data_IF_531877402030
#
_entry.id   IF_531877402030
#
_cell.length_a   1.000
_cell.length_b   1.000
_cell.length_c   1.000
_cell.angle_alpha   90.00
_cell.angle_beta   90.00
_cell.angle_gamma   90.00
#
_symmetry.space_group_name_H-M   'P 1'
#
loop_
_entity.id
_entity.type
_entity.pdbx_description
1 polymer ?
#
# COMPACT_ATOMS: atom_id res chain seq x y z
N UNK A 1 -3.93 -0.05 -0.62
CA UNK A 1 -3.21 -0.82 0.20
C UNK A 1 -2.21 -1.57 -0.18
N UNK A 2 -1.46 -2.40 0.32
CA UNK A 2 0.37 -3.16 0.10
C UNK A 2 0.01 -5.40 -0.19
N UNK A 3 -1.32 -5.37 -0.58
CA UNK A 3 -1.10 -7.16 -0.36
C UNK A 3 0.55 -7.57 -1.24
N UNK A 4 0.62 -8.64 -0.90
CA UNK A 4 1.40 -9.60 -2.18
C UNK A 4 1.07 -10.81 -2.98
N UNK A 5 1.38 -10.90 -3.92
CA UNK A 5 0.72 -12.50 -4.66
C UNK A 5 0.40 -12.55 -6.01
N UNK A 6 0.41 -13.38 -6.44
CA UNK A 6 0.23 -13.65 -8.22
C UNK A 6 -1.52 -13.71 -8.63
N UNK A 7 -2.56 -13.95 -7.67
CA UNK A 7 -4.00 -13.68 -7.82
C UNK A 7 -4.41 -12.83 -6.87
N UNK A 8 -5.00 -12.13 -7.94
CA UNK A 8 -6.20 -10.94 -7.29
C UNK A 8 -5.63 -9.55 -6.78
N UNK A 9 -4.14 -9.95 -6.16
CA UNK A 9 -2.88 -8.90 -5.85
C UNK A 9 -3.20 -7.28 -6.71
N UNK A 10 -2.62 -7.60 -7.45
CA UNK A 10 -2.69 -6.36 -9.04
C UNK A 10 -4.11 -5.85 -8.77
N UNK A 11 -5.70 -6.57 -9.45
CA UNK A 11 -6.79 -6.29 -9.50
C UNK A 11 -7.46 -5.77 -8.24
N UNK A 12 -7.14 -6.18 -6.73
CA UNK A 12 -7.63 -5.51 -6.18
C UNK A 12 -7.15 -4.00 -5.99
N UNK A 13 -6.01 -3.76 -6.05
CA UNK A 13 -4.66 -2.56 -6.22
C UNK A 13 -5.55 -1.65 -7.11
N UNK A 14 -5.89 -2.15 -8.12
CA UNK A 14 -6.32 -1.66 -9.33
C UNK A 14 -7.81 -0.72 -9.11
N UNK A 15 -8.75 -1.86 -8.44
CA UNK A 15 -9.71 -1.62 -8.14
C UNK A 15 -9.74 -0.35 -6.87
N UNK A 16 -8.60 -0.49 -5.92
CA UNK A 16 -8.26 0.49 -5.15
C UNK A 16 -8.12 1.66 -5.52
N UNK A 17 -7.58 1.64 -6.58
CA UNK A 17 -6.98 3.16 -7.27
C UNK A 17 -8.31 3.62 -8.14
N UNK A 18 -9.10 2.52 -8.36
CA UNK A 18 -10.29 3.17 -9.44
C UNK A 18 -11.25 3.82 -8.97
N UNK A 19 -11.97 3.08 -7.68
CA UNK A 19 -12.91 3.28 -6.68
C UNK A 19 -13.16 3.90 -5.21
N UNK A 20 -11.69 4.05 -4.86
CA UNK A 20 -11.34 4.09 -3.51
C UNK A 20 -12.03 6.28 -3.16
N UNK A 21 -12.48 6.13 -2.34
CA UNK A 21 -13.10 7.07 -1.82
C UNK A 21 -11.98 7.78 -0.48
N UNK A 22 -11.15 7.28 -0.14
CA UNK A 22 -10.56 7.61 0.97
C UNK A 22 -8.97 7.56 0.69
N UNK A 23 -7.99 8.51 1.44
CA UNK A 23 -6.58 8.16 0.79
C UNK A 23 -5.80 7.06 1.45
N UNK A 24 -5.04 6.29 0.08
CA UNK A 24 -4.48 5.69 -0.02
C UNK A 24 -3.03 5.49 -0.12
N UNK A 25 -2.68 4.76 0.20
CA UNK A 25 -0.93 4.12 -0.36
C UNK A 25 -0.78 2.78 -0.93
N UNK A 26 -0.58 2.49 -1.93
CA UNK A 26 -0.43 0.76 -2.87
C UNK A 26 0.49 1.43 -3.67
N UNK A 27 0.99 -0.79 -3.97
CA UNK A 27 2.19 -0.24 -5.28
C UNK A 27 1.62 -1.26 -6.25
N UNK A 28 1.94 -0.79 -7.57
CA UNK A 28 1.26 -1.34 -8.35
C UNK A 28 1.61 -2.68 -8.89
N UNK A 29 0.85 -3.48 -9.31
CA UNK A 29 1.48 -5.22 -9.75
C UNK A 29 1.40 -5.92 -8.52
N UNK A 30 2.29 -6.58 -8.64
CA UNK A 30 2.29 -8.18 -7.45
C UNK A 30 2.86 -8.19 -6.42
N UNK A 31 3.73 -7.43 -5.94
CA UNK A 31 4.67 -6.93 -5.23
C UNK A 31 3.93 -6.28 -4.07
N UNK A 32 4.17 -6.70 -2.46
CA UNK A 32 3.77 -6.07 -1.52
C UNK A 32 4.24 -6.78 -0.40
N UNK A 33 3.52 -6.84 0.45
CA UNK A 33 3.27 -7.81 2.04
C UNK A 33 3.60 -6.84 2.94
N UNK A 34 4.28 -7.43 4.18
CA UNK A 34 3.58 -6.64 5.67
C UNK A 34 5.59 -6.03 5.66
N UNK A 35 6.53 -6.31 5.41
CA UNK A 35 7.87 -5.37 4.83
C UNK A 35 7.63 -4.01 4.50
N UNK A 36 6.59 -3.87 3.39
CA UNK A 36 6.08 -3.06 2.44
C UNK A 36 5.10 -1.77 3.44
N UNK A 37 4.15 -2.62 3.88
CA UNK A 37 3.15 -1.69 4.97
C UNK A 37 3.99 -1.13 6.09
N UNK A 38 4.81 -2.30 6.72
CA UNK A 38 5.71 -1.29 7.71
C UNK A 38 6.71 -0.06 7.95
N UNK A 39 7.27 -0.30 6.80
CA UNK A 39 8.25 0.61 6.04
C UNK A 39 7.56 1.82 5.88
N UNK A 40 5.66 1.65 5.27
CA UNK A 40 4.80 2.72 4.79
C UNK A 40 4.71 3.86 6.50
N UNK A 41 3.99 2.84 7.34
CA UNK A 41 4.19 3.15 8.36
C UNK A 41 5.16 4.09 9.60
N UNK A 42 6.12 3.48 9.20
CA UNK A 42 7.19 3.91 10.01
C UNK A 42 7.86 4.95 9.60
N UNK A 43 7.85 5.28 7.83
CA UNK A 43 8.30 6.22 7.25
C UNK A 43 7.15 7.29 7.83
N UNK A 44 5.75 7.11 7.61
CA UNK A 44 4.55 8.15 7.92
C UNK A 44 4.89 8.71 9.36
N UNK A 45 5.37 7.41 10.81
CA UNK A 45 5.31 8.17 12.07
C UNK A 45 6.73 9.11 12.09
N UNK A 46 7.60 8.77 11.30
CA UNK A 46 8.80 9.80 11.17
C UNK A 46 8.53 11.13 10.66
N UNK A 47 7.94 11.49 9.49
CA UNK A 47 7.19 12.57 8.68
C UNK A 47 6.66 13.20 10.27
N UNK A 48 5.52 12.52 10.83
CA UNK A 48 4.83 12.93 11.78
C UNK A 48 5.80 13.35 12.94
N UNK A 49 6.62 12.91 13.24
CA UNK A 49 7.47 13.70 14.27
C UNK A 49 8.83 14.53 13.77
N UNK A 50 9.13 14.53 12.54
CA UNK A 50 10.07 15.25 11.76
C UNK A 50 11.25 14.86 12.00
N UNK A 51 11.39 13.32 12.00
CA UNK A 51 12.67 12.82 12.61
C UNK A 51 13.29 12.64 10.63
#
# INVERSE_FOLDING_TARGET
GVPVGFVGSKEAKEELEMHSKVPFITLRGVKGGSPAAVSIVNALINMALNK
#
